data_IF_816524841852
#
_entry.id   IF_816524841852
#
_cell.length_a   1.000
_cell.length_b   1.000
_cell.length_c   1.000
_cell.angle_alpha   90.00
_cell.angle_beta   90.00
_cell.angle_gamma   90.00
#
_symmetry.space_group_name_H-M   'P 1'
#
loop_
_entity.id
_entity.type
_entity.pdbx_description
1 polymer ?
#
# COMPACT_ATOMS: atom_id res chain seq x y z
N UNK A 1 12.29 -16.05 -5.01
CA UNK A 1 11.40 -16.84 -4.41
C UNK A 1 11.76 -16.78 -2.82
N UNK A 2 10.47 -15.73 -2.30
CA UNK A 2 10.74 -15.83 -0.45
C UNK A 2 10.67 -16.96 0.29
N UNK A 3 11.70 -17.39 1.21
CA UNK A 3 11.74 -18.21 1.90
C UNK A 3 11.57 -18.38 3.19
N UNK A 4 10.07 -17.54 3.09
CA UNK A 4 9.66 -17.44 4.74
C UNK A 4 7.89 -16.99 4.34
N UNK A 5 7.66 -17.95 3.79
CA UNK A 5 5.91 -18.14 3.36
C UNK A 5 5.34 -17.57 5.02
N UNK A 6 5.80 -18.45 6.16
CA UNK A 6 4.84 -17.88 7.22
C UNK A 6 4.04 -16.28 7.76
N UNK A 7 5.65 -15.79 7.46
CA UNK A 7 6.09 -14.70 7.39
C UNK A 7 4.60 -13.19 6.83
N UNK A 8 5.14 -13.97 5.43
CA UNK A 8 4.16 -13.29 4.28
C UNK A 8 2.66 -13.94 4.60
N UNK A 9 2.28 -14.84 4.96
CA UNK A 9 0.78 -15.02 5.51
C UNK A 9 0.50 -14.43 6.40
N UNK A 10 1.21 -14.44 7.75
CA UNK A 10 0.88 -13.40 9.13
C UNK A 10 0.39 -12.23 8.59
N UNK A 11 1.27 -11.75 8.02
CA UNK A 11 1.21 -10.31 7.32
C UNK A 11 0.30 -9.69 6.37
N UNK A 12 -0.33 -10.98 5.49
CA UNK A 12 -1.02 -10.98 4.59
C UNK A 12 -2.92 -10.46 5.18
N UNK A 13 -2.49 -11.64 6.29
CA UNK A 13 -3.69 -11.62 7.43
C UNK A 13 -3.79 -10.75 8.18
N UNK A 14 -3.13 -10.32 8.67
CA UNK A 14 -3.32 -8.96 9.74
C UNK A 14 -3.73 -7.58 8.89
N UNK A 15 -3.21 -7.66 7.54
CA UNK A 15 -3.21 -6.56 6.54
C UNK A 15 -4.68 -6.31 6.52
N UNK A 16 -5.44 -7.87 5.76
CA UNK A 16 -6.90 -8.07 5.27
C UNK A 16 -7.37 -7.52 6.76
N UNK A 17 -7.52 -8.28 8.23
CA UNK A 17 -8.49 -7.63 9.21
C UNK A 17 -7.87 -6.59 9.41
N UNK A 18 -7.01 -5.69 9.55
CA UNK A 18 -6.95 -4.26 9.19
C UNK A 18 -8.01 -3.65 8.48
N UNK A 19 -7.88 -3.90 7.25
CA UNK A 19 -8.79 -3.30 6.23
C UNK A 19 -10.55 -3.42 6.68
N UNK A 20 -10.88 -4.40 7.38
CA UNK A 20 -12.09 -4.74 8.14
C UNK A 20 -12.39 -3.60 8.81
N UNK A 21 -11.59 -3.07 9.70
CA UNK A 21 -11.74 -2.40 10.92
C UNK A 21 -12.04 -0.79 10.26
N UNK A 22 -10.75 -0.84 8.88
CA UNK A 22 -10.72 0.71 8.76
C UNK A 22 -11.88 0.86 7.85
N UNK A 23 -12.35 -0.07 7.04
CA UNK A 23 -13.66 0.17 6.15
C UNK A 23 -15.13 -0.15 6.83
N UNK A 24 -14.85 -1.00 7.41
CA UNK A 24 -16.57 -1.22 8.41
C UNK A 24 -17.20 -0.45 8.69
N UNK A 25 -18.23 -0.17 8.46
CA UNK A 25 -19.18 0.56 8.51
C UNK A 25 -19.47 2.33 8.32
N UNK A 26 -17.67 1.96 7.76
CA UNK A 26 -17.14 3.80 7.10
C UNK A 26 -17.03 3.71 6.00
N UNK A 27 -17.09 5.10 5.58
CA UNK A 27 -16.86 6.07 3.70
C UNK A 27 -15.27 5.93 4.02
N UNK A 28 -14.62 5.37 2.84
CA UNK A 28 -13.40 5.12 2.80
C UNK A 28 -12.63 6.33 3.12
N UNK A 29 -12.62 7.71 2.71
CA UNK A 29 -11.99 8.84 3.13
C UNK A 29 -10.82 8.99 3.48
N UNK A 30 -10.44 9.18 4.87
CA UNK A 30 -8.89 8.61 5.48
C UNK A 30 -8.32 7.56 5.48
N UNK A 31 -9.47 6.28 5.71
CA UNK A 31 -8.85 5.05 5.95
C UNK A 31 -8.30 4.82 4.63
N UNK A 32 -8.61 4.94 3.68
CA UNK A 32 -8.01 4.48 2.25
C UNK A 32 -6.23 4.50 2.04
N UNK A 33 -6.15 5.94 2.69
CA UNK A 33 -4.28 6.52 2.73
C UNK A 33 -3.87 5.56 3.88
N UNK A 34 -4.57 5.43 4.98
CA UNK A 34 -4.16 4.76 6.11
C UNK A 34 -3.51 3.44 5.85
N UNK A 35 -4.56 2.23 5.33
CA UNK A 35 -4.48 1.14 4.34
C UNK A 35 -3.48 0.80 3.69
N UNK A 36 -3.23 1.95 2.87
CA UNK A 36 -2.00 2.08 2.18
C UNK A 36 -1.21 2.13 2.50
N UNK A 37 -0.68 2.77 3.47
CA UNK A 37 0.63 2.99 4.38
C UNK A 37 0.81 1.89 4.90
N UNK A 38 -0.43 1.20 5.59
CA UNK A 38 0.00 0.28 6.41
C UNK A 38 0.45 -0.85 5.51
N UNK A 39 -0.22 -1.58 4.18
CA UNK A 39 0.46 -2.13 3.28
C UNK A 39 1.81 -1.65 2.96
N UNK A 40 2.54 -0.54 2.64
CA UNK A 40 3.43 -0.30 2.03
C UNK A 40 4.81 -0.62 3.31
N UNK A 41 4.37 -0.15 4.68
CA UNK A 41 4.73 -0.65 5.41
C UNK A 41 5.25 -1.99 5.84
N UNK A 42 4.22 -3.23 6.07
CA UNK A 42 4.11 -4.22 6.09
C UNK A 42 5.23 -4.77 4.67
N UNK A 43 5.00 -4.48 3.52
CA UNK A 43 5.95 -4.85 2.63
C UNK A 43 7.31 -4.16 2.99
N UNK A 44 7.60 -2.98 3.24
CA UNK A 44 9.06 -2.54 3.40
C UNK A 44 9.42 -3.50 4.44
N UNK A 45 8.82 -3.78 5.77
CA UNK A 45 9.56 -4.61 6.78
C UNK A 45 9.71 -5.88 6.10
N UNK A 46 8.82 -6.90 5.52
CA UNK A 46 8.86 -7.86 4.97
C UNK A 46 10.45 -7.92 4.29
N UNK A 47 10.41 -7.12 3.36
CA UNK A 47 11.87 -6.77 2.27
C UNK A 47 12.81 -6.57 2.96
N UNK A 48 13.18 -5.68 3.93
CA UNK A 48 14.36 -5.55 5.04
C UNK A 48 14.68 -7.01 5.73
N UNK A 49 13.60 -7.81 6.16
CA UNK A 49 14.13 -8.89 6.70
C UNK A 49 14.15 -10.44 5.56
N UNK A 50 14.11 -9.87 4.66
CA UNK A 50 14.36 -10.62 3.49
C UNK A 50 15.67 -10.44 2.95
N UNK A 51 16.81 -9.63 3.73
CA UNK A 51 18.01 -8.69 3.16
C UNK A 51 18.07 -8.27 1.79
N UNK A 52 17.19 -8.08 1.70
CA UNK A 52 16.93 -7.25 -0.02
C UNK A 52 16.48 -5.44 0.63
N UNK A 53 17.47 -4.61 0.60
CA UNK A 53 17.28 -3.08 1.29
C UNK A 53 16.75 -2.90 -0.73
N UNK A 54 15.31 -1.70 -0.03
CA UNK A 54 14.78 -1.30 -0.92
C UNK A 54 15.44 -0.28 -2.09
N UNK A 55 15.57 -0.11 -3.30
CA UNK A 55 16.07 1.09 -3.87
C UNK A 55 15.75 2.36 -3.74
N UNK A 56 16.48 3.21 -3.81
CA UNK A 56 16.33 4.84 -2.79
C UNK A 56 15.05 4.97 -4.16
N UNK A 57 14.75 4.61 -5.29
CA UNK A 57 13.55 5.04 -6.24
C UNK A 57 12.42 4.17 -6.02
N UNK A 58 12.55 3.19 -5.30
CA UNK A 58 11.12 2.73 -4.73
C UNK A 58 10.48 3.65 -3.34
N UNK A 59 11.86 4.34 -2.43
CA UNK A 59 10.94 4.86 -1.54
C UNK A 59 10.23 6.41 -1.97
N UNK A 60 11.04 6.69 -3.03
CA UNK A 60 10.38 8.47 -4.07
C UNK A 60 8.85 7.43 -4.28
N UNK A 61 8.97 5.85 -5.40
CA UNK A 61 7.63 5.83 -5.58
C UNK A 61 6.92 5.55 -4.57
N UNK A 62 6.88 4.98 -3.53
CA UNK A 62 5.88 4.68 -2.52
C UNK A 62 5.53 6.31 -1.65
N UNK A 63 6.42 7.13 -1.59
CA UNK A 63 5.93 8.38 -1.31
C UNK A 63 4.89 8.64 -2.27
N UNK A 64 5.05 8.84 -3.21
CA UNK A 64 4.09 9.45 -4.66
C UNK A 64 2.64 8.64 -4.42
N UNK A 65 2.69 8.01 -4.09
CA UNK A 65 1.52 6.44 -4.43
C UNK A 65 0.70 6.92 -3.02
N UNK A 66 1.53 7.37 -1.83
CA UNK A 66 0.91 7.50 -0.80
C UNK A 66 0.32 8.88 -0.98
N UNK A 67 0.89 9.91 -1.44
CA UNK A 67 0.20 11.37 -2.02
C UNK A 67 -1.05 10.93 -3.09
N UNK A 68 -0.75 9.80 -3.61
CA UNK A 68 -1.90 9.88 -4.31
C UNK A 68 -3.27 8.95 -3.36
N UNK A 69 -2.84 8.86 -2.57
CA UNK A 69 -3.57 7.89 -1.71
C UNK A 69 -4.64 8.98 -0.48
N UNK A 70 -3.71 9.60 -0.34
CA UNK A 70 -4.45 10.99 0.53
C UNK A 70 -5.19 12.02 -0.53
N UNK A 71 -4.80 11.82 -1.92
CA UNK A 71 -6.04 12.70 -2.94
C UNK A 71 -7.42 12.42 -2.71
N UNK A 72 -7.54 10.59 -2.82
CA UNK A 72 -8.57 10.07 -2.53
C UNK A 72 -9.67 10.43 -1.04
N UNK A 73 -9.06 11.10 -0.16
CA UNK A 73 -9.59 12.05 1.00
C UNK A 73 -10.60 13.29 0.63
N UNK A 74 -10.03 13.53 -0.57
CA UNK A 74 -10.97 15.15 -0.71
C UNK A 74 -11.82 15.04 -1.18
N UNK A 75 -12.38 13.70 -1.91
CA UNK A 75 -13.67 13.81 -2.51
C UNK A 75 -14.01 14.28 -3.18
N UNK A 76 -13.01 15.12 -4.19
CA UNK A 76 -13.53 16.40 -4.98
C UNK A 76 -14.10 16.01 -5.85
N UNK A 77 -14.30 15.00 -6.89
CA UNK A 77 -14.89 14.31 -8.24
C UNK A 77 -14.80 13.29 -8.14
N UNK A 78 -15.65 12.10 -8.88
CA UNK A 78 -15.66 10.66 -9.27
C UNK A 78 -14.45 10.05 -10.37
N UNK A 79 -14.18 10.98 -10.82
CA UNK A 79 -12.96 11.41 -12.09
C UNK A 79 -11.60 11.14 -11.01
N UNK A 80 -11.11 12.44 -10.44
CA UNK A 80 -10.34 12.32 -9.40
C UNK A 80 -9.60 11.06 -8.79
N UNK A 81 -11.29 10.80 -8.09
CA UNK A 81 -11.14 9.47 -7.30
C UNK A 81 -10.74 8.14 -8.12
N UNK A 82 -11.02 8.17 -8.93
CA UNK A 82 -10.72 6.96 -10.37
C UNK A 82 -9.20 7.02 -11.01
N UNK A 83 -8.76 8.10 -10.79
CA UNK A 83 -7.74 8.40 -11.47
C UNK A 83 -6.53 8.43 -10.06
N UNK A 84 -6.99 8.57 -8.91
CA UNK A 84 -6.14 8.49 -8.00
C UNK A 84 -6.11 6.86 -7.43
N UNK A 85 -7.28 6.40 -7.51
CA UNK A 85 -7.12 4.73 -7.24
C UNK A 85 -6.66 4.37 -8.34
N UNK A 86 -6.36 4.78 -9.73
CA UNK A 86 -5.63 3.92 -10.32
C UNK A 86 -3.23 4.30 -10.71
N UNK A 87 -3.61 5.10 -10.09
CA UNK A 87 -2.37 6.07 -9.74
C UNK A 87 -1.56 5.09 -9.01
N UNK A 88 -2.73 5.07 -7.71
CA UNK A 88 -2.36 4.01 -6.20
C UNK A 88 -1.79 2.46 -6.64
N UNK A 89 -3.21 2.18 -7.45
CA UNK A 89 -2.76 0.67 -7.67
C UNK A 89 -1.68 0.20 -8.91
N UNK A 90 -1.85 1.27 -10.07
CA UNK A 90 -0.21 1.07 -11.04
C UNK A 90 1.10 1.75 -9.94
N UNK A 91 1.04 2.58 -8.97
CA UNK A 91 2.02 2.67 -7.60
C UNK A 91 2.62 1.28 -6.56
N UNK A 92 1.71 0.60 -6.47
CA UNK A 92 1.62 -0.67 -6.23
C UNK A 92 2.72 -1.57 -6.78
N UNK A 93 2.02 -1.74 -7.74
CA UNK A 93 2.30 -2.95 -8.61
C UNK A 93 3.89 -2.83 -9.45
N UNK A 94 3.81 -1.23 -9.12
CA UNK A 94 5.51 -0.79 -10.14
C UNK A 94 6.41 -1.25 -9.04
N UNK A 95 6.14 -0.69 -7.72
CA UNK A 95 6.76 -1.03 -6.37
C UNK A 95 7.02 -2.78 -6.16
N UNK A 96 6.01 -3.22 -6.09
CA UNK A 96 6.48 -5.06 -6.49
C UNK A 96 7.22 -5.57 -7.79
N UNK A 97 7.09 -5.18 -8.87
CA UNK A 97 8.36 -4.91 -9.82
C UNK A 97 9.55 -4.12 -9.44
N UNK A 98 9.71 -3.86 -8.90
CA UNK A 98 11.15 -3.41 -8.33
C UNK A 98 11.67 -3.98 -6.93
N UNK A 99 10.89 -4.46 -6.06
CA UNK A 99 11.38 -5.58 -5.99
C UNK A 99 11.69 -7.13 -5.93
N UNK A 100 11.06 -7.79 -7.13
CA UNK A 100 11.36 -8.95 -7.93
C UNK A 100 12.75 -8.87 -8.42
#
# INVERSE_FOLDING_TARGET
MVTHSKWFWLAALATAWFADFLFWGKVPGISFPIWVFTVLLVGFLLSWRAGNPPSPWTYLLAVLTLFFAAAVTFRVNAMVNFASLAMVAGGLVLITATFL
#
